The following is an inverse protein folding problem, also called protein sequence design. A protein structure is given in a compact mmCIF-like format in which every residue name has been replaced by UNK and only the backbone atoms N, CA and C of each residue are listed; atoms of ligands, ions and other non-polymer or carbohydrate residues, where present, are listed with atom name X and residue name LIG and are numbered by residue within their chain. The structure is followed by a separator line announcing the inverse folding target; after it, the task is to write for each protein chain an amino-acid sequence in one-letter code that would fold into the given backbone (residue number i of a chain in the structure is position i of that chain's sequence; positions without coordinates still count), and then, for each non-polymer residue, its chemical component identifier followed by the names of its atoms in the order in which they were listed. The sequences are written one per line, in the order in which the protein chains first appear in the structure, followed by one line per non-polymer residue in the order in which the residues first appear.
data_IF_416316335808
#
_entry.id   IF_416316335808
#
_cell.length_a   1.000
_cell.length_b   1.000
_cell.length_c   1.000
_cell.angle_alpha   90.00
_cell.angle_beta   90.00
_cell.angle_gamma   90.00
#
_symmetry.space_group_name_H-M   'P 1'
#
loop_
_entity.id
_entity.type
_entity.pdbx_description
1 polymer ?
#
# COMPACT_ATOMS: atom_id res chain seq x y z
N UNK A 1 7.61 -4.21 48.34
CA UNK A 1 8.21 -3.78 47.82
C UNK A 1 7.66 -2.33 46.91
N UNK A 2 7.95 -1.17 47.61
CA UNK A 2 7.53 -0.41 46.95
C UNK A 2 8.04 0.84 46.02
N UNK A 3 7.03 1.05 45.27
CA UNK A 3 6.67 1.91 43.78
C UNK A 3 6.79 3.38 44.32
N UNK A 4 7.58 4.30 44.16
CA UNK A 4 7.40 5.63 44.79
C UNK A 4 6.95 6.20 43.09
N UNK A 5 5.52 6.83 43.31
CA UNK A 5 4.84 8.18 42.28
C UNK A 5 4.82 9.01 42.75
N UNK A 6 5.88 9.95 43.00
CA UNK A 6 5.89 11.54 42.94
C UNK A 6 5.77 11.73 41.55
N UNK A 7 4.69 12.14 41.50
CA UNK A 7 4.66 12.20 39.79
C UNK A 7 3.60 13.75 39.83
N UNK A 8 4.50 15.01 39.55
CA UNK A 8 4.23 16.24 39.37
C UNK A 8 2.86 17.12 39.12
N UNK A 9 2.38 17.93 40.09
CA UNK A 9 1.11 19.22 39.11
C UNK A 9 1.62 19.49 37.61
N UNK A 10 0.96 18.50 36.80
CA UNK A 10 0.78 19.21 35.38
C UNK A 10 0.46 20.49 35.12
N UNK A 11 0.62 21.13 35.07
CA UNK A 11 0.69 22.34 34.58
C UNK A 11 0.19 22.44 33.09
N UNK A 12 -1.02 23.15 32.71
CA UNK A 12 -2.07 22.91 31.63
C UNK A 12 -1.00 23.86 30.51
N UNK A 13 0.42 24.01 30.53
CA UNK A 13 0.76 25.10 29.37
C UNK A 13 1.88 24.99 28.77
N UNK A 14 2.33 23.28 29.04
CA UNK A 14 3.73 23.06 27.97
C UNK A 14 2.86 22.74 26.42
N UNK A 15 3.62 22.35 25.32
CA UNK A 15 3.34 21.85 24.18
C UNK A 15 3.48 20.59 24.24
N UNK A 16 2.36 19.83 23.54
CA UNK A 16 2.72 18.54 23.50
C UNK A 16 3.92 18.47 22.35
N UNK A 17 4.69 17.38 22.39
CA UNK A 17 5.81 16.89 21.71
C UNK A 17 5.41 15.64 20.44
N UNK A 18 5.90 16.06 19.62
CA UNK A 18 5.49 15.25 18.10
C UNK A 18 5.09 13.83 18.19
N UNK A 19 4.14 13.45 17.99
CA UNK A 19 3.48 11.95 16.58
C UNK A 19 4.84 10.95 16.91
N UNK A 20 4.20 10.09 17.33
CA UNK A 20 4.16 9.12 17.04
C UNK A 20 3.54 8.26 16.39
N UNK A 21 3.82 8.46 14.93
CA UNK A 21 3.50 8.21 13.80
C UNK A 21 2.93 6.79 13.49
N UNK A 22 1.83 6.42 13.63
CA UNK A 22 0.88 5.56 13.56
C UNK A 22 0.10 5.86 12.05
N UNK A 23 0.70 5.29 10.83
CA UNK A 23 0.11 4.98 9.37
C UNK A 23 -1.48 4.92 9.38
N UNK A 24 -2.29 5.52 9.72
CA UNK A 24 -3.91 4.85 9.35
C UNK A 24 -4.44 4.28 8.37
N UNK A 25 -3.55 3.88 7.15
CA UNK A 25 -3.72 3.74 6.05
C UNK A 25 -3.29 2.42 5.67
N UNK A 26 -3.48 1.71 7.11
CA UNK A 26 -3.38 0.04 6.73
C UNK A 26 -4.44 -0.56 6.30
N UNK A 27 -4.40 -1.35 5.09
CA UNK A 27 -5.66 -1.96 4.59
C UNK A 27 -6.45 -2.92 5.53
N UNK A 28 -7.58 -3.12 5.65
CA UNK A 28 -8.13 -3.85 6.29
C UNK A 28 -9.02 -4.55 5.79
N UNK A 29 -8.54 -5.98 6.53
CA UNK A 29 -9.55 -7.08 6.16
C UNK A 29 -11.26 -6.88 6.16
N UNK A 30 -11.78 -7.85 5.83
CA UNK A 30 -13.37 -8.10 5.94
C UNK A 30 -13.87 -8.16 7.23
N UNK A 31 -13.17 -8.65 8.44
CA UNK A 31 -13.88 -8.16 9.48
C UNK A 31 -12.85 -6.72 10.37
N UNK A 32 -12.30 -5.98 9.89
CA UNK A 32 -11.66 -4.41 10.15
C UNK A 32 -10.44 -4.58 11.16
N UNK A 33 -9.42 -6.39 10.54
CA UNK A 33 -8.34 -6.10 11.47
C UNK A 33 -7.25 -6.05 10.09
N UNK A 34 -5.85 -5.50 10.23
CA UNK A 34 -5.10 -5.19 10.07
C UNK A 34 -4.44 -6.76 8.59
N UNK A 35 -5.04 -6.49 7.36
CA UNK A 35 -4.80 -7.17 6.46
C UNK A 35 -2.88 -7.73 6.35
N UNK A 36 -2.46 -8.28 7.36
CA UNK A 36 -0.96 -8.70 7.54
C UNK A 36 -0.89 -9.82 5.87
N UNK A 37 -1.46 -10.61 5.15
CA UNK A 37 -1.28 -11.38 4.27
C UNK A 37 -1.02 -10.05 3.25
N UNK A 38 -2.11 -9.00 2.91
CA UNK A 38 -1.25 -7.99 2.16
C UNK A 38 -0.50 -7.30 2.15
N UNK A 39 -0.21 -6.83 3.38
CA UNK A 39 1.44 -6.25 3.90
C UNK A 39 2.61 -7.44 3.18
N UNK A 40 2.03 -8.66 3.51
CA UNK A 40 3.67 -9.49 3.09
C UNK A 40 3.04 -9.49 1.89
N UNK A 41 2.47 -9.69 0.95
CA UNK A 41 2.27 -9.37 -0.58
C UNK A 41 3.07 -8.41 -1.41
N UNK A 42 3.01 -7.27 -0.70
CA UNK A 42 3.78 -5.85 -0.99
C UNK A 42 5.30 -6.12 -0.94
N UNK A 43 5.75 -6.66 0.03
CA UNK A 43 7.49 -6.89 0.15
C UNK A 43 7.47 -7.85 -0.53
N UNK A 44 6.77 -9.25 -0.76
CA UNK A 44 7.46 -10.43 -1.41
C UNK A 44 7.67 -9.93 -2.80
N UNK A 45 6.52 -8.89 -3.43
CA UNK A 45 6.95 -8.66 -4.94
C UNK A 45 8.23 -7.69 -5.23
N UNK A 46 8.58 -6.89 -3.70
CA UNK A 46 9.62 -6.19 -4.35
C UNK A 46 11.11 -6.53 -4.81
N UNK A 47 11.81 -7.65 -4.19
CA UNK A 47 12.90 -8.19 -4.50
C UNK A 47 13.07 -9.47 -5.17
N UNK A 48 11.61 -10.01 -5.99
CA UNK A 48 11.92 -10.82 -7.04
C UNK A 48 12.23 -10.32 -8.74
N UNK A 49 13.43 -9.96 -9.06
CA UNK A 49 13.96 -9.75 -10.34
C UNK A 49 13.85 -11.11 -10.52
N UNK A 50 12.74 -11.90 -11.43
CA UNK A 50 12.87 -12.41 -11.73
C UNK A 50 13.54 -12.44 -13.28
N UNK A 51 14.98 -13.00 -13.44
CA UNK A 51 15.88 -12.66 -14.53
C UNK A 51 15.88 -13.92 -15.22
N UNK A 52 15.36 -13.30 -16.56
CA UNK A 52 14.74 -13.96 -17.85
C UNK A 52 16.27 -15.19 -17.54
N UNK A 53 15.90 -16.55 -18.31
CA UNK A 53 16.65 -17.75 -17.43
C UNK A 53 17.53 -18.01 -18.68
N UNK A 54 17.96 -16.65 -19.90
CA UNK A 54 18.93 -16.62 -21.26
C UNK A 54 19.28 -15.45 -21.08
N UNK A 55 19.10 -14.38 -20.46
CA UNK A 55 19.73 -12.74 -20.61
C UNK A 55 21.08 -13.02 -19.78
N UNK A 56 21.82 -12.02 -20.08
CA UNK A 56 23.03 -11.59 -19.08
C UNK A 56 22.51 -10.16 -18.25
N UNK A 57 22.65 -10.58 -17.00
CA UNK A 57 22.50 -9.29 -16.06
C UNK A 57 23.32 -8.50 -16.78
N UNK A 58 22.88 -7.02 -16.65
CA UNK A 58 23.56 -5.72 -17.01
C UNK A 58 24.82 -5.49 -16.49
N UNK A 59 24.93 -5.93 -15.02
CA UNK A 59 26.64 -5.59 -14.84
C UNK A 59 27.71 -6.99 -15.20
N UNK A 60 27.05 -8.12 -15.81
CA UNK A 60 28.03 -9.42 -16.05
C UNK A 60 28.15 -8.16 -17.31
N UNK A 61 27.04 -7.41 -18.22
CA UNK A 61 27.56 -6.81 -19.75
C UNK A 61 28.45 -5.87 -19.49
N UNK A 62 28.17 -5.22 -18.28
CA UNK A 62 29.32 -4.31 -18.11
C UNK A 62 30.63 -4.48 -17.73
N UNK A 63 31.05 -5.41 -17.36
CA UNK A 63 32.05 -6.46 -16.96
C UNK A 63 32.91 -6.64 -18.00
N UNK A 64 32.16 -7.59 -19.14
CA UNK A 64 32.54 -7.92 -20.82
C UNK A 64 33.20 -6.65 -20.79
N UNK A 65 32.18 -5.35 -21.33
CA UNK A 65 32.90 -4.59 -21.90
C UNK A 65 33.89 -3.45 -21.43
N UNK A 66 34.07 -3.85 -20.28
CA UNK A 66 35.57 -3.13 -19.28
C UNK A 66 36.81 -4.08 -19.91
N UNK A 67 36.40 -5.31 -19.53
CA UNK A 67 37.67 -6.31 -20.31
C UNK A 67 37.51 -6.30 -21.82
N UNK A 68 36.89 -6.43 -22.41
CA UNK A 68 37.24 -5.72 -24.02
C UNK A 68 38.30 -4.49 -23.75
N UNK A 69 37.75 -3.54 -23.19
CA UNK A 69 38.44 -2.30 -23.52
C UNK A 69 40.19 -2.32 -23.20
N UNK A 70 40.29 -2.96 -22.03
CA UNK A 70 41.11 -3.19 -21.85
C UNK A 70 42.18 -3.86 -22.58
N UNK A 71 41.91 -4.77 -23.56
CA UNK A 71 42.58 -5.67 -24.21
C UNK A 71 42.32 -5.08 -25.90
N UNK A 72 41.64 -3.94 -25.78
CA UNK A 72 41.83 -3.22 -27.21
C UNK A 72 42.63 -1.91 -27.12
N UNK A 73 43.51 -2.58 -28.56
CA UNK A 73 44.55 -1.67 -29.21
C UNK A 73 43.88 -0.57 -29.96
N UNK A 74 43.90 0.68 -30.04
CA UNK A 74 43.52 1.56 -30.87
C UNK A 74 42.07 1.48 -31.46
N UNK A 75 41.04 1.04 -30.42
CA UNK A 75 40.05 0.52 -30.78
C UNK A 75 39.76 -0.76 -31.52
N UNK A 76 40.41 -1.49 -31.74
CA UNK A 76 40.47 -3.14 -32.26
C UNK A 76 40.69 -3.98 -31.63
N UNK A 77 39.68 -4.85 -31.55
CA UNK A 77 40.09 -6.16 -30.71
C UNK A 77 41.02 -7.41 -31.58
N UNK A 78 41.90 -7.84 -31.03
CA UNK A 78 42.78 -9.28 -31.56
C UNK A 78 41.65 -10.46 -32.46
N UNK A 79 41.57 -11.15 -32.89
CA UNK A 79 41.55 -12.10 -33.44
C UNK A 79 40.74 -12.95 -32.37
N UNK A 80 41.39 -13.30 -31.23
CA UNK A 80 41.42 -14.18 -30.06
C UNK A 80 40.47 -13.71 -28.56
N UNK A 81 40.57 -12.37 -28.74
CA UNK A 81 40.17 -11.31 -27.43
C UNK A 81 38.53 -11.45 -27.26
N UNK A 82 38.00 -11.90 -28.62
CA UNK A 82 36.02 -11.81 -28.36
C UNK A 82 35.91 -13.28 -27.35
N UNK A 83 36.48 -14.23 -27.92
CA UNK A 83 36.83 -15.60 -27.47
C UNK A 83 37.36 -15.74 -26.26
N UNK A 84 38.47 -15.43 -25.49
CA UNK A 84 39.19 -15.44 -24.47
C UNK A 84 37.79 -14.58 -23.13
N UNK A 85 37.45 -13.46 -23.77
CA UNK A 85 37.04 -12.81 -22.32
C UNK A 85 35.41 -13.69 -22.44
N UNK A 86 34.95 -14.19 -23.75
CA UNK A 86 33.53 -15.07 -23.75
C UNK A 86 33.92 -15.91 -22.82
N UNK A 87 35.03 -16.73 -22.97
CA UNK A 87 35.07 -18.28 -21.61
C UNK A 87 35.30 -18.25 -20.40
N UNK A 88 36.00 -16.27 -20.06
CA UNK A 88 36.24 -15.58 -19.21
C UNK A 88 35.28 -15.85 -17.88
N UNK A 89 34.20 -15.15 -18.78
CA UNK A 89 32.83 -14.82 -17.95
C UNK A 89 31.69 -15.43 -18.06
N UNK A 90 32.04 -17.00 -19.08
CA UNK A 90 30.85 -18.05 -19.39
C UNK A 90 29.73 -17.45 -20.65
N UNK A 91 29.85 -16.04 -21.21
CA UNK A 91 29.05 -15.76 -22.10
C UNK A 91 29.77 -15.65 -23.85
N UNK A 92 28.37 -16.35 -23.92
CA UNK A 92 28.16 -16.69 -25.84
C UNK A 92 29.12 -15.99 -26.53
N UNK A 93 30.15 -16.43 -27.47
CA UNK A 93 30.83 -14.88 -28.44
C UNK A 93 30.02 -14.21 -29.14
N UNK A 94 28.91 -14.33 -29.25
CA UNK A 94 28.09 -13.93 -30.14
C UNK A 94 27.25 -12.87 -29.42
N UNK A 95 26.99 -13.05 -28.13
CA UNK A 95 26.45 -11.52 -27.32
C UNK A 95 27.61 -10.77 -26.83
N UNK A 96 29.34 -11.36 -26.58
CA UNK A 96 30.54 -10.96 -26.44
C UNK A 96 30.38 -9.59 -27.58
N UNK A 97 30.53 -9.70 -28.73
CA UNK A 97 30.45 -9.22 -29.93
C UNK A 97 29.90 -8.00 -30.15
N UNK A 98 28.44 -8.43 -29.98
CA UNK A 98 27.37 -7.62 -29.87
C UNK A 98 27.25 -6.42 -28.57
N UNK A 99 27.63 -7.02 -27.58
CA UNK A 99 28.16 -5.99 -26.48
C UNK A 99 29.22 -4.82 -27.29
N UNK A 100 30.59 -5.16 -28.04
CA UNK A 100 31.36 -4.33 -28.79
C UNK A 100 30.70 -3.41 -29.73
N UNK A 101 30.19 -4.40 -30.46
CA UNK A 101 29.49 -3.19 -31.49
C UNK A 101 28.69 -2.15 -31.13
N UNK A 102 27.41 -2.62 -30.41
CA UNK A 102 26.29 -1.53 -30.34
C UNK A 102 27.24 -0.70 -28.95
N UNK A 103 28.32 -0.65 -28.51
CA UNK A 103 29.08 0.58 -27.65
C UNK A 103 27.97 0.77 -26.45
N UNK A 104 26.59 -0.04 -26.24
CA UNK A 104 25.31 0.02 -25.52
C UNK A 104 25.34 -1.01 -24.84
N UNK A 105 26.16 -1.30 -23.35
CA UNK A 105 26.08 -1.93 -22.50
C UNK A 105 24.66 -2.40 -21.56
N UNK A 106 23.42 -1.30 -21.84
CA UNK A 106 22.29 -2.36 -21.08
C UNK A 106 21.61 -2.80 -22.31
N UNK A 107 20.56 -3.68 -21.36
CA UNK A 107 19.98 -4.88 -22.32
C UNK A 107 18.82 -3.74 -22.87
N UNK A 108 18.71 -3.58 -24.37
CA UNK A 108 17.50 -2.75 -24.81
C UNK A 108 16.45 -3.69 -24.87
N UNK A 109 15.92 -4.74 -24.33
CA UNK A 109 14.77 -5.59 -24.27
C UNK A 109 13.74 -4.65 -22.97
N UNK A 110 14.30 -4.28 -22.12
CA UNK A 110 13.88 -3.54 -20.61
C UNK A 110 12.73 -2.71 -21.17
N UNK A 111 11.86 -2.45 -20.86
CA UNK A 111 10.48 -1.58 -20.93
C UNK A 111 10.08 -1.83 -22.72
N UNK A 112 10.81 -2.64 -23.63
CA UNK A 112 10.23 -3.02 -24.82
C UNK A 112 9.67 -4.26 -25.07
N UNK A 113 10.19 -5.31 -24.05
CA UNK A 113 9.53 -6.39 -24.18
C UNK A 113 8.15 -6.43 -23.40
N UNK A 114 7.26 -7.53 -23.87
CA UNK A 114 5.66 -7.56 -23.22
C UNK A 114 4.54 -7.18 -24.07
N UNK A 115 3.46 -7.48 -23.75
CA UNK A 115 2.17 -7.00 -24.16
C UNK A 115 1.89 -5.48 -23.44
N UNK A 116 2.12 -4.37 -24.73
CA UNK A 116 1.10 -3.44 -24.60
C UNK A 116 0.25 -3.12 -23.89
N UNK A 117 -0.45 -2.34 -23.01
CA UNK A 117 -1.65 -1.95 -21.78
C UNK A 117 -2.73 -1.25 -22.71
N UNK A 118 -3.96 -1.72 -22.77
CA UNK A 118 -4.77 -1.24 -23.70
C UNK A 118 -5.24 -0.22 -22.63
N UNK A 119 -5.79 1.17 -23.45
CA UNK A 119 -6.25 1.98 -22.66
C UNK A 119 -7.46 2.10 -22.00
N UNK A 120 -7.70 1.61 -20.81
CA UNK A 120 -9.04 1.79 -20.17
C UNK A 120 -9.42 3.21 -19.75
N UNK A 121 -10.66 4.24 -20.07
CA UNK A 121 -11.22 5.07 -20.05
C UNK A 121 -11.89 5.17 -18.49
N UNK A 122 -11.58 5.38 -17.85
CA UNK A 122 -11.96 5.47 -16.41
C UNK A 122 -12.86 6.85 -15.85
N UNK A 123 -13.35 7.37 -17.22
CA UNK A 123 -14.04 8.11 -16.67
C UNK A 123 -15.31 8.37 -17.02
N UNK A 124 -15.46 7.01 -17.80
CA UNK A 124 -17.10 6.49 -17.82
C UNK A 124 -17.67 6.00 -16.31
N UNK A 125 -16.50 6.11 -15.49
CA UNK A 125 -17.03 5.34 -13.96
C UNK A 125 -17.85 6.65 -13.42
N UNK A 126 -18.02 8.14 -14.25
CA UNK A 126 -18.26 8.73 -13.19
C UNK A 126 -19.55 9.24 -13.58
N UNK A 127 -19.59 8.71 -15.01
CA UNK A 127 -21.49 8.90 -15.50
C UNK A 127 -22.16 7.90 -14.92
N UNK A 128 -22.10 6.81 -14.40
CA UNK A 128 -22.41 5.72 -13.61
C UNK A 128 -23.10 5.94 -12.25
N UNK A 129 -24.26 5.63 -12.23
CA UNK A 129 -24.77 6.24 -10.54
C UNK A 129 -24.04 5.27 -9.58
N UNK A 130 -24.13 6.25 -8.33
CA UNK A 130 -23.53 5.08 -7.30
C UNK A 130 -23.92 3.25 -7.26
N UNK A 131 -25.15 3.87 -7.55
CA UNK A 131 -26.07 2.41 -6.87
C UNK A 131 -25.84 1.05 -7.73
N UNK A 132 -24.96 1.64 -8.98
CA UNK A 132 -24.46 0.49 -9.91
C UNK A 132 -22.79 0.41 -9.65
N UNK A 133 -22.05 1.04 -8.51
CA UNK A 133 -20.92 0.92 -8.63
C UNK A 133 -20.67 0.41 -7.31
N UNK A 134 -21.60 -0.11 -6.87
CA UNK A 134 -21.38 -0.97 -5.30
C UNK A 134 -20.25 -2.19 -5.36
N UNK A 135 -20.63 -3.29 -6.50
CA UNK A 135 -19.60 -4.45 -6.06
C UNK A 135 -18.58 -4.43 -7.65
N UNK A 136 -17.40 -5.11 -7.17
CA UNK A 136 -16.42 -4.90 -8.28
C UNK A 136 -17.32 -5.98 -9.16
N UNK A 137 -18.50 -6.23 -9.50
CA UNK A 137 -19.28 -7.17 -10.57
C UNK A 137 -19.75 -6.04 -11.14
N UNK A 138 -20.92 -5.50 -10.86
CA UNK A 138 -21.27 -4.37 -10.95
C UNK A 138 -20.54 -3.36 -11.85
N UNK A 139 -19.42 -2.87 -11.48
CA UNK A 139 -18.57 -2.30 -12.12
C UNK A 139 -17.98 -2.78 -13.00
N UNK A 140 -17.86 -3.85 -12.86
CA UNK A 140 -17.42 -4.80 -14.44
C UNK A 140 -18.47 -4.69 -15.43
N UNK A 141 -20.03 -4.94 -15.35
CA UNK A 141 -20.41 -4.97 -16.45
C UNK A 141 -20.74 -3.46 -16.61
N UNK A 142 -21.03 -2.76 -15.73
CA UNK A 142 -21.16 -1.34 -16.48
C UNK A 142 -19.27 -0.56 -17.40
N UNK A 143 -18.34 -0.79 -17.13
CA UNK A 143 -17.27 -0.53 -17.80
C UNK A 143 -17.17 -1.70 -18.71
N UNK A 144 -18.01 -2.77 -19.38
CA UNK A 144 -17.59 -3.77 -19.83
C UNK A 144 -15.59 -4.56 -19.53
N UNK A 145 -15.87 -4.79 -18.63
CA UNK A 145 -14.31 -4.94 -18.32
C UNK A 145 -13.97 -6.21 -17.68
N UNK A 146 -12.74 -6.90 -17.15
CA UNK A 146 -13.04 -8.21 -16.64
C UNK A 146 -13.18 -8.01 -15.30
N UNK A 147 -13.56 -8.77 -13.96
CA UNK A 147 -13.65 -8.38 -12.68
C UNK A 147 -11.90 -8.31 -12.18
N UNK A 148 -10.82 -9.79 -12.49
CA UNK A 148 -9.84 -9.25 -12.70
C UNK A 148 -8.97 -8.17 -12.84
N UNK A 149 -9.28 -7.38 -13.49
CA UNK A 149 -8.84 -6.23 -14.74
C UNK A 149 -9.49 -4.83 -13.36
N UNK A 150 -10.47 -5.01 -12.88
CA UNK A 150 -10.99 -4.12 -11.98
C UNK A 150 -10.06 -4.00 -10.36
N UNK A 151 -10.07 -5.48 -10.15
CA UNK A 151 -8.93 -6.08 -9.08
C UNK A 151 -7.55 -5.32 -9.06
N UNK A 152 -7.14 -5.64 -10.67
CA UNK A 152 -6.11 -5.02 -10.87
C UNK A 152 -5.55 -3.34 -10.89
N UNK A 153 -6.74 -2.66 -11.00
CA UNK A 153 -6.93 -1.20 -10.65
C UNK A 153 -6.91 -1.10 -9.76
N UNK A 154 -7.71 -1.61 -8.85
CA UNK A 154 -7.63 -1.11 -7.09
C UNK A 154 -6.20 -1.40 -6.68
N UNK A 155 -5.45 -2.44 -6.87
CA UNK A 155 -3.91 -2.58 -6.43
C UNK A 155 -3.30 -1.39 -6.61
N UNK A 156 -3.40 -1.24 -7.69
CA UNK A 156 -2.77 0.07 -8.15
C UNK A 156 -2.93 1.31 -7.62
N UNK A 157 -4.29 1.71 -7.55
CA UNK A 157 -4.57 2.74 -6.87
C UNK A 157 -5.73 3.44 -7.50
N UNK A 158 -5.82 3.11 -8.79
CA UNK A 158 -6.30 3.70 -9.69
C UNK A 158 -8.18 3.69 -9.59
N UNK A 159 -8.77 2.85 -8.55
CA UNK A 159 -9.74 3.07 -8.32
C UNK A 159 -9.78 2.64 -6.62
N UNK A 160 -10.34 3.19 -5.85
CA UNK A 160 -10.85 3.81 -4.55
C UNK A 160 -12.24 2.97 -4.21
N UNK A 161 -11.84 1.86 -3.03
CA UNK A 161 -13.31 1.59 -2.31
C UNK A 161 -13.11 2.93 -1.25
N UNK A 162 -14.68 3.21 -1.19
CA UNK A 162 -15.27 3.78 -0.35
C UNK A 162 -16.59 3.28 1.07
N UNK A 163 -16.51 3.29 1.88
CA UNK A 163 -17.86 3.16 2.40
C UNK A 163 -18.57 3.99 3.12
N UNK A 164 -19.79 4.38 2.79
CA UNK A 164 -20.40 5.16 3.89
C UNK A 164 -21.36 4.18 5.06
N UNK A 165 -21.20 5.16 6.38
CA UNK A 165 -22.03 4.24 7.36
C UNK A 165 -22.98 5.75 7.71
N UNK A 166 -23.92 4.83 8.12
CA UNK A 166 -25.11 6.07 8.23
C UNK A 166 -25.00 6.60 10.03
N UNK A 167 -23.62 5.94 10.44
CA UNK A 167 -23.48 6.48 11.49
C UNK A 167 -23.57 8.29 11.58
N UNK A 168 -24.30 8.97 12.97
CA UNK A 168 -24.82 10.65 12.40
C UNK A 168 -23.28 10.95 13.28
N UNK A 169 -22.33 11.76 12.70
CA UNK A 169 -21.59 12.83 13.37
C UNK A 169 -21.32 13.13 14.61
N UNK A 170 -20.40 12.65 15.35
CA UNK A 170 -20.69 13.28 16.86
C UNK A 170 -20.31 14.75 16.70
N UNK A 171 -21.21 15.72 17.46
CA UNK A 171 -21.10 16.91 17.45
C UNK A 171 -20.12 17.45 18.66
N UNK A 172 -19.73 18.33 18.66
CA UNK A 172 -18.87 19.22 19.94
C UNK A 172 -19.62 18.94 21.00
N UNK A 173 -21.09 19.55 20.83
CA UNK A 173 -21.79 19.62 21.88
C UNK A 173 -21.89 18.13 22.80
N UNK A 174 -22.22 17.10 21.90
CA UNK A 174 -22.47 15.63 22.37
C UNK A 174 -21.21 15.21 22.51
N UNK A 175 -20.12 15.79 22.05
CA UNK A 175 -18.50 15.35 22.60
C UNK A 175 -18.20 16.03 24.20
N UNK A 176 -18.92 16.95 24.23
CA UNK A 176 -19.00 17.79 25.61
C UNK A 176 -19.69 16.97 26.85
N UNK A 177 -21.04 16.68 26.19
CA UNK A 177 -21.82 16.17 26.80
C UNK A 177 -21.45 14.43 27.65
N UNK A 178 -20.83 13.69 26.55
CA UNK A 178 -20.23 12.50 26.92
C UNK A 178 -18.89 12.76 27.77
N UNK A 179 -18.49 13.51 27.64
CA UNK A 179 -16.85 13.72 28.79
C UNK A 179 -17.48 14.68 29.73
N UNK A 180 -18.62 15.03 30.02
CA UNK A 180 -19.15 15.39 31.11
C UNK A 180 -19.52 14.47 32.04
N UNK A 181 -20.22 13.47 31.11
CA UNK A 181 -20.57 12.10 31.84
C UNK A 181 -19.41 11.50 32.31
N UNK A 182 -18.58 11.04 31.59
CA UNK A 182 -17.33 10.56 31.93
C UNK A 182 -16.04 11.08 33.54
N UNK A 183 -16.86 12.16 33.37
CA UNK A 183 -15.95 13.10 34.78
C UNK A 183 -16.89 12.70 35.91
N UNK A 184 -17.91 12.53 35.81
CA UNK A 184 -19.57 12.66 36.79
C UNK A 184 -19.17 10.81 37.00
N UNK A 185 -18.65 9.97 36.54
CA UNK A 185 -18.16 8.54 36.79
C UNK A 185 -17.21 8.18 37.64
N UNK A 186 -16.29 9.29 37.78
CA UNK A 186 -15.67 9.37 38.79
C UNK A 186 -15.82 9.18 40.02
N UNK A 187 -15.37 8.64 40.68
CA UNK A 187 -15.19 8.85 42.27
C UNK A 187 -14.52 9.98 42.64
N UNK A 188 -14.76 10.91 43.14
CA UNK A 188 -14.15 11.80 44.46
C UNK A 188 -13.93 11.28 45.24
N UNK A 189 -14.20 10.02 45.78
CA UNK A 189 -13.73 9.49 47.71
C UNK A 189 -12.71 9.06 48.01
N UNK A 190 -11.65 9.31 46.76
CA UNK A 190 -10.06 8.85 47.03
C UNK A 190 -9.28 10.05 46.46
N UNK A 191 -8.25 10.91 47.34
CA UNK A 191 -7.31 11.54 46.84
C UNK A 191 -6.26 11.06 45.86
N UNK A 192 -6.11 9.59 46.18
CA UNK A 192 -4.84 8.65 45.90
C UNK A 192 -5.75 7.94 45.14
N UNK A 193 -6.93 7.26 45.01
CA UNK A 193 -7.04 6.18 44.15
C UNK A 193 -8.58 6.70 43.12
N UNK A 194 -8.17 7.42 42.30
CA UNK A 194 -9.24 7.74 41.65
C UNK A 194 -9.39 6.86 40.82
N UNK A 195 -10.84 6.03 40.96
CA UNK A 195 -12.04 4.78 40.21
C UNK A 195 -13.22 5.55 39.79
N UNK A 196 -13.08 4.62 38.98
CA UNK A 196 -14.63 4.67 38.30
C UNK A 196 -16.04 4.29 39.34
N UNK A 197 -16.81 5.16 39.75
CA UNK A 197 -18.04 4.69 40.27
C UNK A 197 -18.43 3.37 39.88
N UNK A 198 -18.83 2.49 40.57
CA UNK A 198 -19.42 1.42 40.45
C UNK A 198 -20.38 1.13 39.51
N UNK A 199 -20.62 0.03 39.01
CA UNK A 199 -22.27 0.37 38.03
C UNK A 199 -23.26 -0.34 38.33
N UNK A 200 -23.31 -0.73 39.81
CA UNK A 200 -24.25 -1.51 40.00
C UNK A 200 -25.29 -1.08 40.30
N UNK A 201 -25.56 0.09 40.66
CA UNK A 201 -26.82 0.79 40.59
C UNK A 201 -27.52 1.23 39.28
N UNK A 202 -26.97 0.59 38.16
CA UNK A 202 -27.36 1.18 36.30
C UNK A 202 -27.94 0.11 35.84
N UNK A 203 -28.97 0.07 35.22
CA UNK A 203 -29.56 -0.64 34.09
C UNK A 203 -29.63 -0.03 32.89
N UNK A 204 -28.94 -0.71 31.82
CA UNK A 204 -28.22 -0.20 31.23
C UNK A 204 -29.55 -0.82 30.07
N UNK A 205 -30.65 -0.26 29.47
CA UNK A 205 -31.33 -0.47 28.33
C UNK A 205 -31.44 0.36 27.11
N UNK A 206 -31.34 -1.02 26.16
CA UNK A 206 -31.16 -0.16 24.90
C UNK A 206 -31.97 -1.09 23.75
N UNK A 207 -32.63 -0.05 22.72
CA UNK A 207 -33.69 -0.66 22.14
C UNK A 207 -33.00 -0.86 20.72
N UNK A 208 -32.57 -2.00 20.24
CA UNK A 208 -31.89 -2.52 18.83
C UNK A 208 -32.75 -2.30 17.67
N UNK A 209 -33.53 -1.50 16.50
CA UNK A 209 -33.72 -1.15 15.70
C UNK A 209 -32.58 -2.68 14.42
N UNK A 210 -33.52 -3.59 13.77
CA UNK A 210 -32.81 -4.00 12.78
C UNK A 210 -33.70 -3.59 11.51
N UNK A 211 -32.89 -2.80 10.76
CA UNK A 211 -33.22 -2.27 9.26
C UNK A 211 -33.80 -3.60 8.30
N UNK A 212 -34.26 -3.20 7.37
CA UNK A 212 -34.69 -4.06 6.48
C UNK A 212 -33.36 -3.48 5.00
N UNK A 213 -32.84 -2.29 5.07
CA UNK A 213 -32.14 -1.82 4.25
C UNK A 213 -30.36 -2.24 4.85
N UNK A 214 -29.39 -2.01 3.92
CA UNK A 214 -28.22 -2.49 4.08
C UNK A 214 -27.74 -0.56 4.98
N UNK A 215 -27.59 -1.37 6.48
CA UNK A 215 -26.36 0.13 7.28
C UNK A 215 -25.07 0.41 6.64
N UNK A 216 -24.55 -0.15 5.43
CA UNK A 216 -23.23 0.31 5.11
C UNK A 216 -23.81 0.23 3.63
N UNK A 217 -23.21 1.10 2.90
CA UNK A 217 -23.01 1.28 1.17
C UNK A 217 -21.65 1.29 1.09
N UNK A 218 -20.92 0.44 -0.05
CA UNK A 218 -19.98 0.40 -0.24
C UNK A 218 -20.11 0.72 -1.82
N UNK A 219 -19.24 1.49 -2.22
CA UNK A 219 -18.66 2.43 -3.88
C UNK A 219 -17.48 2.07 -4.02
N UNK A 220 -17.51 2.07 -5.33
CA UNK A 220 -15.85 2.11 -6.33
C UNK A 220 -15.96 3.48 -6.83
N UNK A 221 -15.17 4.30 -6.41
CA UNK A 221 -15.24 5.34 -6.89
C UNK A 221 -13.29 5.47 -7.58
N UNK A 222 -13.11 6.98 -8.22
CA UNK A 222 -12.02 7.40 -8.93
C UNK A 222 -11.24 7.96 -7.49
N UNK A 223 -9.95 8.26 -7.40
CA UNK A 223 -9.42 8.85 -6.57
C UNK A 223 -9.54 10.04 -6.01
N UNK A 224 -9.73 10.81 -7.80
CA UNK A 224 -10.49 12.10 -7.14
C UNK A 224 -11.43 13.03 -7.09
N UNK A 225 -12.31 11.44 -6.49
CA UNK A 225 -14.08 11.81 -6.55
C UNK A 225 -14.01 11.24 -5.51
N UNK A 226 -15.17 12.28 -4.68
CA UNK A 226 -15.74 12.13 -3.25
C UNK A 226 -16.87 11.92 -3.39
#
# INVERSE_FOLDING_TARGET
MAFNLNVPVLDLNEPVLEDIGFDLNLPLDEYGAVDFDFVQNLTDHADQVNQPKHDYSNHVRQQVYQALLMRSKNGKLGKHDTTIVGDQFGVKIRTVQRIWQQVNVPNRKRGRAGRKAIPLDLEKLREIPLKKRMTIEDVSRELGVSKSKIQRLLRKGKLRRHSSCIKPYLTNENKHTRLKWCIDMIDQGLLDDQKFKDLFDFVFIDEKWFYLHQKYERYYLLPDED
#
